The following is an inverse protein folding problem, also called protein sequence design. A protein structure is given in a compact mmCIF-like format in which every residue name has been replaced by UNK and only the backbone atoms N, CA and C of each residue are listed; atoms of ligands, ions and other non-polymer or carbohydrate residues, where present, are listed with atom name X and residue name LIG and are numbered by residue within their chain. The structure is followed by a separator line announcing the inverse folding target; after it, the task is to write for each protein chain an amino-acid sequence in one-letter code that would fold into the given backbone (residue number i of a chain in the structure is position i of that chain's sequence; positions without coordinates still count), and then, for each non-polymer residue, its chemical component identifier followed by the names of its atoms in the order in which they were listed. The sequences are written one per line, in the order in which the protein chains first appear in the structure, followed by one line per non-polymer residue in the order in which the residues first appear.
data_IF_608640239233
#
_entry.id   IF_608640239233
#
_cell.length_a   1.000
_cell.length_b   1.000
_cell.length_c   1.000
_cell.angle_alpha   90.00
_cell.angle_beta   90.00
_cell.angle_gamma   90.00
#
_symmetry.space_group_name_H-M   'P 1'
#
loop_
_entity.id
_entity.type
_entity.pdbx_description
1 polymer ?
#
# COMPACT_ATOMS: atom_id res chain seq x y z
N UNK A 1 5.60 8.22 24.75
CA UNK A 1 4.22 9.25 24.40
C UNK A 1 4.30 8.61 22.77
N UNK A 2 3.69 8.43 22.31
CA UNK A 2 2.87 7.88 20.94
C UNK A 2 2.46 8.51 20.38
N UNK A 3 3.40 9.11 19.06
CA UNK A 3 2.83 10.72 18.45
C UNK A 3 1.58 10.22 17.67
N UNK A 4 0.67 11.01 16.83
CA UNK A 4 0.10 10.44 15.66
C UNK A 4 -0.27 11.79 14.68
N UNK A 5 -0.51 12.10 13.62
CA UNK A 5 -0.68 12.96 12.67
C UNK A 5 -2.07 12.53 12.15
N UNK A 6 -3.19 13.58 11.88
CA UNK A 6 -4.49 13.32 10.62
C UNK A 6 -3.81 13.57 9.82
N UNK A 7 -4.37 13.08 8.61
CA UNK A 7 -4.30 13.05 7.40
C UNK A 7 -4.99 13.11 6.48
N UNK A 8 -5.38 13.54 5.34
CA UNK A 8 -6.50 13.90 4.64
C UNK A 8 -6.38 12.33 3.59
N UNK A 9 -7.35 11.54 3.53
CA UNK A 9 -7.80 10.42 2.78
C UNK A 9 -8.01 11.14 0.76
N UNK A 10 -7.31 10.77 -0.10
CA UNK A 10 -7.34 11.30 -0.79
C UNK A 10 -9.29 11.26 -1.71
N UNK A 11 -9.36 12.09 -1.89
CA UNK A 11 -10.90 11.82 -2.52
C UNK A 11 -11.06 11.28 -3.95
N UNK A 12 -11.31 9.80 -3.36
CA UNK A 12 -11.91 8.94 -4.49
C UNK A 12 -13.35 9.25 -5.21
N UNK A 13 -13.90 9.64 -4.76
CA UNK A 13 -15.42 9.91 -5.46
C UNK A 13 -15.42 11.73 -5.70
N UNK A 14 -14.25 12.30 -6.01
CA UNK A 14 -14.52 13.51 -6.71
C UNK A 14 -16.07 14.55 -5.70
N UNK A 15 -15.85 14.44 -4.46
CA UNK A 15 -17.28 15.25 -3.88
C UNK A 15 -16.54 16.64 -2.69
N UNK A 16 -15.34 17.02 -2.95
CA UNK A 16 -14.69 17.69 -2.80
C UNK A 16 -14.33 17.65 -1.07
N UNK A 17 -14.77 16.38 -0.22
CA UNK A 17 -14.23 16.40 1.55
C UNK A 17 -13.18 15.12 1.29
N UNK A 18 -12.27 15.07 1.75
CA UNK A 18 -11.51 13.91 1.89
C UNK A 18 -11.91 13.55 3.18
N UNK A 19 -11.82 12.45 3.10
CA UNK A 19 -12.30 11.68 5.31
C UNK A 19 -10.72 11.78 5.85
N UNK A 20 -10.63 12.38 6.70
CA UNK A 20 -9.57 12.75 8.41
C UNK A 20 -9.66 11.64 8.68
N UNK A 21 -8.25 10.73 8.67
CA UNK A 21 -7.91 9.63 9.54
C UNK A 21 -7.11 9.75 10.81
N UNK A 22 -6.78 8.93 12.09
CA UNK A 22 -5.63 8.93 12.27
C UNK A 22 -4.59 8.06 11.78
N UNK A 23 -3.29 8.90 11.17
CA UNK A 23 -2.03 7.89 11.47
C UNK A 23 -0.69 7.97 12.21
N UNK A 24 -0.39 6.81 13.45
CA UNK A 24 1.04 6.92 13.82
C UNK A 24 1.90 7.19 13.45
N UNK A 25 2.87 8.05 14.09
CA UNK A 25 4.20 8.27 13.69
C UNK A 25 4.94 7.36 14.39
N UNK A 26 5.86 6.67 13.33
CA UNK A 26 6.35 5.33 13.79
C UNK A 26 7.94 6.13 13.99
N UNK A 27 8.71 5.37 14.56
CA UNK A 27 9.73 6.57 15.01
C UNK A 27 10.98 5.50 14.88
N UNK A 28 10.91 4.28 15.00
CA UNK A 28 12.20 3.14 14.57
C UNK A 28 11.04 1.64 14.74
N UNK A 29 11.77 0.62 13.85
CA UNK A 29 11.25 -0.68 13.75
C UNK A 29 12.42 -0.99 14.68
N UNK A 30 11.70 -1.78 15.95
CA UNK A 30 12.14 -2.73 16.60
C UNK A 30 11.85 -4.39 16.14
N UNK A 31 13.55 -4.43 16.05
CA UNK A 31 13.96 -5.79 15.63
C UNK A 31 13.57 -7.33 16.70
N UNK A 32 13.82 -8.24 16.43
CA UNK A 32 13.54 -9.06 17.22
C UNK A 32 14.61 -9.40 18.46
N UNK A 33 15.70 -8.91 17.94
CA UNK A 33 16.63 -8.58 18.87
C UNK A 33 16.58 -7.44 20.11
N UNK A 34 15.81 -6.74 19.69
CA UNK A 34 15.45 -5.48 20.44
C UNK A 34 14.16 -6.22 21.32
N UNK A 35 13.48 -6.90 20.94
CA UNK A 35 12.19 -7.68 21.67
C UNK A 35 12.59 -8.69 22.57
N UNK A 36 14.03 -9.71 22.02
CA UNK A 36 14.26 -10.41 22.87
C UNK A 36 14.86 -9.67 24.03
N UNK A 37 15.26 -8.72 23.76
CA UNK A 37 16.36 -8.36 25.11
C UNK A 37 15.26 -7.85 26.50
N UNK A 38 14.25 -7.07 25.98
CA UNK A 38 12.99 -6.46 26.32
C UNK A 38 12.14 -7.50 27.31
N UNK A 39 12.17 -8.81 26.45
CA UNK A 39 11.87 -9.68 27.32
C UNK A 39 12.45 -10.28 28.46
N UNK A 40 14.05 -10.81 28.01
CA UNK A 40 14.85 -10.86 29.42
C UNK A 40 14.80 -10.00 30.40
N UNK A 41 14.83 -8.57 30.34
CA UNK A 41 14.68 -7.32 31.06
C UNK A 41 13.50 -7.92 31.98
N UNK A 42 12.24 -8.63 31.51
CA UNK A 42 11.23 -8.64 32.46
C UNK A 42 10.88 -9.92 32.51
N UNK A 43 11.87 -10.89 32.28
CA UNK A 43 11.60 -12.36 32.43
C UNK A 43 12.81 -13.07 33.64
N UNK A 44 13.10 -14.13 34.03
CA UNK A 44 13.92 -14.49 34.40
C UNK A 44 14.59 -15.77 32.97
N UNK A 45 14.10 -15.50 32.20
CA UNK A 45 14.39 -16.23 30.81
C UNK A 45 15.31 -15.96 30.70
N UNK A 46 16.35 -16.86 29.79
CA UNK A 46 17.83 -16.61 28.87
C UNK A 46 17.68 -16.13 27.43
N UNK A 47 18.16 -14.93 27.74
CA UNK A 47 18.23 -14.53 25.87
C UNK A 47 18.29 -15.57 24.59
N UNK A 48 18.62 -16.39 24.43
CA UNK A 48 19.43 -17.43 23.51
C UNK A 48 17.86 -18.12 24.12
N UNK A 49 17.40 -18.88 24.52
CA UNK A 49 15.83 -19.42 25.03
C UNK A 49 15.07 -18.73 24.37
N UNK A 50 14.86 -17.42 24.93
CA UNK A 50 13.31 -16.64 24.00
C UNK A 50 13.97 -16.75 22.45
N UNK A 51 14.99 -16.13 21.96
CA UNK A 51 15.44 -16.33 20.95
C UNK A 51 14.96 -17.35 19.91
N UNK A 52 15.19 -18.71 20.61
CA UNK A 52 15.17 -19.98 20.07
C UNK A 52 13.71 -20.03 20.01
N UNK A 53 13.36 -20.19 21.52
CA UNK A 53 11.47 -20.11 21.47
C UNK A 53 10.25 -19.17 20.36
N UNK A 54 11.05 -18.21 19.62
CA UNK A 54 10.32 -17.39 18.76
C UNK A 54 10.31 -18.03 17.80
N UNK A 55 11.68 -18.57 17.45
CA UNK A 55 12.08 -19.10 16.10
C UNK A 55 10.97 -20.44 16.36
N UNK A 56 10.94 -20.88 16.97
CA UNK A 56 10.07 -22.29 17.30
C UNK A 56 8.73 -21.74 16.30
N UNK A 57 8.60 -20.86 17.36
CA UNK A 57 6.91 -20.02 16.78
C UNK A 57 6.40 -20.00 15.53
N UNK A 58 7.71 -19.71 14.90
CA UNK A 58 7.03 -19.20 13.60
C UNK A 58 7.48 -20.04 12.68
N UNK A 59 7.80 -21.56 13.09
CA UNK A 59 8.18 -22.71 12.68
C UNK A 59 6.70 -23.51 12.58
N UNK A 60 6.08 -23.47 13.48
CA UNK A 60 5.06 -24.23 14.13
C UNK A 60 4.00 -23.79 13.68
N UNK A 61 4.13 -22.60 13.50
CA UNK A 61 2.70 -21.97 12.81
C UNK A 61 2.81 -21.99 10.93
N UNK A 62 4.00 -22.33 10.83
CA UNK A 62 4.17 -22.64 9.16
C UNK A 62 3.36 -23.89 9.40
N UNK A 63 4.02 -24.81 10.24
CA UNK A 63 3.31 -26.59 10.01
C UNK A 63 2.24 -26.58 10.32
N UNK A 64 1.13 -25.65 11.00
CA UNK A 64 0.24 -25.45 11.49
C UNK A 64 -1.03 -25.06 10.06
N UNK A 65 -0.64 -24.75 9.61
CA UNK A 65 -1.00 -23.55 8.29
C UNK A 65 -0.72 -24.87 7.21
N UNK A 66 0.24 -25.84 7.05
CA UNK A 66 0.27 -27.11 6.18
C UNK A 66 -0.88 -27.60 6.67
N UNK A 67 -0.92 -28.06 7.43
CA UNK A 67 -2.77 -29.01 8.02
C UNK A 67 -3.56 -28.37 7.90
N UNK A 68 -3.76 -26.70 7.49
CA UNK A 68 -5.38 -26.28 7.11
C UNK A 68 -5.45 -25.86 8.49
N UNK A 69 -5.06 -25.38 9.38
CA UNK A 69 -5.55 -25.13 10.53
C UNK A 69 -4.79 -23.19 11.10
N UNK A 70 -5.46 -22.78 11.53
CA UNK A 70 -5.70 -21.37 12.49
C UNK A 70 -4.77 -21.52 13.49
N UNK A 71 -4.09 -20.78 13.55
CA UNK A 71 -3.38 -20.72 15.38
C UNK A 71 -3.84 -19.42 16.09
N UNK A 72 -4.37 -19.72 17.39
CA UNK A 72 -4.47 -18.89 18.21
C UNK A 72 -3.71 -19.03 19.13
N UNK A 73 -3.11 -17.52 19.61
CA UNK A 73 -2.18 -17.43 21.07
C UNK A 73 -2.93 -16.77 21.70
N UNK A 74 -2.89 -17.09 23.41
CA UNK A 74 -4.13 -16.22 23.86
C UNK A 74 -3.10 -14.95 24.66
N UNK A 75 -3.90 -13.88 24.98
CA UNK A 75 -3.38 -12.80 25.29
C UNK A 75 -2.35 -12.31 23.74
N UNK A 76 -2.98 -12.81 22.60
CA UNK A 76 -1.76 -12.07 21.60
C UNK A 76 -3.23 -11.85 20.40
N UNK A 77 -3.73 -13.28 19.58
CA UNK A 77 -4.53 -12.87 18.74
C UNK A 77 -4.51 -14.02 17.85
N UNK A 78 -5.08 -14.12 17.10
CA UNK A 78 -5.25 -15.48 16.15
C UNK A 78 -4.74 -15.30 14.38
N UNK A 79 -4.24 -16.17 14.16
CA UNK A 79 -2.97 -15.90 12.66
C UNK A 79 -4.01 -16.78 12.01
N UNK A 80 -4.24 -16.53 10.87
CA UNK A 80 -5.01 -17.91 9.47
C UNK A 80 -4.40 -16.97 8.13
N UNK A 81 -4.54 -18.01 7.59
CA UNK A 81 -4.28 -17.91 5.62
C UNK A 81 -5.25 -17.46 4.77
N UNK A 82 -4.67 -16.19 4.76
CA UNK A 82 -5.36 -15.64 3.01
C UNK A 82 -5.13 -16.95 2.18
N UNK A 83 -5.97 -17.02 0.37
CA UNK A 83 -5.62 -17.87 -0.38
C UNK A 83 -5.44 -16.79 -1.39
N UNK A 84 -5.45 -16.49 -2.34
CA UNK A 84 -5.89 -15.94 -4.13
C UNK A 84 -5.15 -17.13 -4.77
N UNK A 85 -5.76 -16.13 -5.78
CA UNK A 85 -4.96 -16.95 -7.69
C UNK A 85 -3.08 -16.36 -7.89
N UNK A 86 -3.00 -17.47 -8.15
CA UNK A 86 -1.98 -16.82 -8.84
C UNK A 86 -2.03 -16.10 -10.40
N UNK A 87 -2.09 -14.92 -10.09
CA UNK A 87 -2.18 -14.11 -11.48
C UNK A 87 -1.05 -14.24 -12.28
N UNK A 88 -1.14 -14.56 -13.68
CA UNK A 88 -0.64 -14.80 -14.86
C UNK A 88 -0.59 -13.17 -15.25
N UNK A 89 0.48 -12.29 -15.76
CA UNK A 89 -0.39 -10.71 -15.55
C UNK A 89 -0.32 -11.36 -17.34
N UNK A 90 -1.06 -10.52 -17.75
CA UNK A 90 -1.84 -10.76 -19.24
C UNK A 90 -2.61 -12.01 -19.81
N UNK A 91 -3.75 -11.19 -19.44
CA UNK A 91 -5.18 -11.64 -20.43
C UNK A 91 -6.66 -11.08 -19.66
N UNK A 92 -7.13 -10.20 -19.95
CA UNK A 92 -8.01 -9.31 -19.92
C UNK A 92 -9.06 -9.57 -21.19
N UNK A 93 -9.75 -11.07 -20.81
CA UNK A 93 -10.51 -11.61 -22.10
C UNK A 93 -10.21 -12.85 -22.14
N UNK A 94 -11.38 -13.87 -21.71
CA UNK A 94 -12.05 -15.37 -22.44
C UNK A 94 -12.85 -15.51 -21.19
N UNK A 95 -13.87 -16.10 -21.48
CA UNK A 95 -15.45 -16.53 -20.64
C UNK A 95 -15.11 -16.75 -19.09
N UNK A 96 -15.60 -16.19 -18.64
CA UNK A 96 -15.96 -16.29 -16.43
C UNK A 96 -15.57 -17.45 -15.79
N UNK A 97 -16.41 -18.47 -16.88
CA UNK A 97 -17.25 -19.71 -16.04
C UNK A 97 -16.53 -20.89 -16.24
N UNK A 98 -15.18 -20.99 -17.39
CA UNK A 98 -13.98 -22.28 -17.47
C UNK A 98 -13.16 -22.12 -17.43
N UNK A 99 -12.76 -20.78 -16.45
CA UNK A 99 -11.22 -20.47 -16.46
C UNK A 99 -10.82 -20.64 -14.85
N UNK A 100 -11.97 -20.39 -14.04
CA UNK A 100 -12.22 -20.49 -12.28
C UNK A 100 -11.37 -21.64 -12.24
N UNK A 101 -11.53 -22.86 -12.81
CA UNK A 101 -11.40 -24.41 -12.39
C UNK A 101 -9.58 -24.78 -12.34
N UNK A 102 -8.96 -23.61 -13.38
CA UNK A 102 -7.38 -23.90 -13.90
C UNK A 102 -6.64 -22.99 -13.35
N UNK A 103 -6.90 -21.75 -12.50
CA UNK A 103 -6.18 -20.83 -11.67
C UNK A 103 -5.69 -21.37 -10.58
N UNK A 104 -4.23 -21.34 -10.81
CA UNK A 104 -3.39 -22.03 -9.23
C UNK A 104 -4.13 -21.02 -8.21
N UNK A 105 -4.14 -21.73 -7.03
CA UNK A 105 -3.91 -21.10 -5.78
C UNK A 105 -2.74 -21.40 -4.94
N UNK A 106 -2.84 -20.06 -4.49
CA UNK A 106 -1.13 -19.42 -3.49
C UNK A 106 -1.91 -19.12 -2.65
N UNK A 107 -0.86 -18.86 -1.12
CA UNK A 107 -0.78 -18.43 -0.34
C UNK A 107 -0.94 -16.83 -0.39
N UNK A 108 -1.49 -16.08 -0.21
CA UNK A 108 -1.27 -14.56 -0.60
C UNK A 108 -0.76 -13.70 0.32
N UNK A 109 -1.53 -14.09 2.07
CA UNK A 109 -0.88 -13.31 2.70
C UNK A 109 -1.42 -14.23 3.99
N UNK A 110 -0.74 -13.76 5.40
CA UNK A 110 -1.34 -13.92 6.75
C UNK A 110 -1.72 -13.11 6.99
N UNK A 111 -3.28 -13.51 7.80
CA UNK A 111 -4.24 -12.38 8.73
C UNK A 111 -4.05 -12.41 9.51
N UNK A 112 -3.35 -11.56 10.80
CA UNK A 112 -3.85 -11.84 11.80
C UNK A 112 -4.90 -10.47 12.85
N UNK A 113 -5.90 -11.44 13.61
CA UNK A 113 -7.14 -11.03 13.84
C UNK A 113 -6.27 -10.64 15.42
N UNK A 114 -6.54 -9.44 15.87
CA UNK A 114 -5.61 -9.20 17.67
C UNK A 114 -7.16 -9.55 18.22
N UNK A 115 -6.63 -10.26 19.65
CA UNK A 115 -7.51 -10.44 20.56
C UNK A 115 -8.21 -8.68 21.47
N UNK A 116 -9.16 -8.93 21.63
CA UNK A 116 -10.07 -7.92 22.09
C UNK A 116 -9.34 -7.03 23.60
N UNK A 117 -9.06 -7.95 24.29
CA UNK A 117 -8.50 -7.74 25.75
C UNK A 117 -6.85 -7.10 25.31
N UNK A 118 -5.91 -7.59 24.43
CA UNK A 118 -4.46 -7.00 23.87
C UNK A 118 -5.00 -4.95 23.64
N UNK A 119 -5.89 -5.27 22.87
CA UNK A 119 -6.55 -3.84 22.20
C UNK A 119 -6.95 -2.90 23.89
N UNK A 120 -8.08 -3.38 24.22
CA UNK A 120 -8.25 -2.90 25.93
C UNK A 120 -6.87 -2.55 26.68
N UNK A 121 -5.82 -3.31 26.45
CA UNK A 121 -4.74 -3.05 27.40
C UNK A 121 -3.65 -2.17 26.79
N UNK A 122 -3.88 -2.06 25.25
CA UNK A 122 -2.98 -1.37 24.80
C UNK A 122 -3.41 0.20 25.09
N UNK A 123 -4.96 0.42 24.46
CA UNK A 123 -5.93 1.64 24.65
C UNK A 123 -5.56 2.01 26.43
N UNK A 124 -5.79 1.15 27.25
CA UNK A 124 -5.43 1.72 29.02
C UNK A 124 -4.07 2.26 28.82
N UNK A 125 -2.91 1.91 28.48
CA UNK A 125 -1.73 2.16 28.81
C UNK A 125 -1.30 3.16 27.67
N UNK A 126 -1.32 3.35 26.58
CA UNK A 126 -1.17 4.24 25.79
C UNK A 126 -1.59 6.04 25.74
N UNK A 127 -0.07 6.60 25.79
CA UNK A 127 -0.45 8.01 25.15
C UNK A 127 -0.65 8.78 24.20
N UNK A 128 -1.62 8.80 23.42
CA UNK A 128 -1.19 9.52 22.70
C UNK A 128 -1.02 11.41 22.46
N UNK A 129 -0.39 11.50 21.59
CA UNK A 129 0.28 13.33 21.42
C UNK A 129 -0.30 13.33 19.99
N UNK A 130 -0.55 14.15 19.75
CA UNK A 130 -0.82 14.69 18.24
C UNK A 130 1.25 15.52 18.42
N UNK A 131 1.59 14.83 16.87
CA UNK A 131 2.43 15.56 16.79
C UNK A 131 2.99 16.77 15.73
N UNK A 132 1.58 17.05 14.61
CA UNK A 132 1.37 18.28 14.16
C UNK A 132 0.48 19.09 14.29
N UNK A 133 0.30 20.12 14.42
CA UNK A 133 -1.21 21.03 14.59
C UNK A 133 -1.56 21.18 12.98
N UNK A 134 -2.81 20.57 12.94
CA UNK A 134 -3.90 20.86 11.75
C UNK A 134 -3.59 19.31 10.84
N UNK A 135 -4.32 19.27 10.21
CA UNK A 135 -4.31 18.24 8.74
C UNK A 135 -3.56 17.97 8.22
N UNK A 136 -2.32 17.12 8.20
CA UNK A 136 -1.42 16.80 6.97
C UNK A 136 -1.94 16.65 5.36
N UNK A 137 -2.46 17.69 4.80
CA UNK A 137 -3.09 17.00 3.31
C UNK A 137 -1.93 15.75 2.80
N UNK A 138 -2.99 14.50 2.28
CA UNK A 138 -2.07 13.48 1.20
C UNK A 138 -1.65 15.17 0.21
N UNK A 139 0.33 14.60 -0.04
CA UNK A 139 0.46 15.65 -0.89
C UNK A 139 -0.78 15.88 -2.53
N UNK A 140 -1.34 16.95 -2.06
CA UNK A 140 -2.32 17.42 -3.10
C UNK A 140 -1.13 17.63 -4.51
N UNK A 141 -1.97 17.06 -5.69
CA UNK A 141 -0.60 17.42 -6.52
C UNK A 141 -0.45 18.81 -6.41
N UNK A 142 1.06 18.58 -7.11
CA UNK A 142 1.48 20.16 -7.18
C UNK A 142 1.01 20.94 -8.46
N UNK A 143 0.45 20.62 -9.09
CA UNK A 143 -0.29 21.22 -10.14
C UNK A 143 -1.53 20.92 -10.83
N UNK A 144 -2.17 22.08 -10.96
CA UNK A 144 -3.65 21.29 -11.55
C UNK A 144 -3.71 20.61 -12.61
N UNK A 145 -4.72 19.88 -13.41
CA UNK A 145 -4.86 18.82 -14.05
C UNK A 145 -4.09 19.98 -15.78
N UNK A 146 -4.74 21.46 -15.40
CA UNK A 146 -4.69 22.03 -16.20
C UNK A 146 -3.16 22.80 -17.08
N UNK A 147 -2.53 23.06 -15.65
CA UNK A 147 -0.87 23.17 -15.59
C UNK A 147 -0.22 22.22 -15.83
N UNK A 148 -0.82 20.51 -15.22
CA UNK A 148 -0.06 19.63 -16.01
C UNK A 148 -0.16 19.23 -17.32
N UNK A 149 -1.46 19.76 -18.24
CA UNK A 149 -1.23 19.35 -19.52
C UNK A 149 -0.67 20.43 -19.99
N UNK A 150 -0.47 21.92 -19.61
CA UNK A 150 0.27 23.14 -20.05
C UNK A 150 1.79 22.70 -20.20
N UNK A 151 2.63 22.05 -18.65
CA UNK A 151 3.82 21.17 -18.69
C UNK A 151 3.74 20.45 -19.81
N UNK A 152 3.16 19.46 -20.11
CA UNK A 152 3.59 18.56 -21.07
C UNK A 152 4.01 18.96 -22.81
N UNK A 153 3.11 19.67 -23.09
CA UNK A 153 2.84 20.28 -24.12
C UNK A 153 4.10 21.27 -24.46
N UNK A 154 4.42 21.65 -23.34
CA UNK A 154 5.85 22.46 -23.52
C UNK A 154 6.81 21.31 -23.01
N UNK A 155 7.12 20.51 -22.92
CA UNK A 155 7.88 18.78 -22.66
C UNK A 155 7.80 18.85 -23.94
N UNK A 156 6.71 18.24 -24.69
CA UNK A 156 6.70 17.59 -26.03
C UNK A 156 7.74 18.37 -26.97
N UNK A 157 6.98 19.96 -27.11
CA UNK A 157 7.85 20.77 -27.92
C UNK A 157 9.29 21.11 -27.61
N UNK A 158 9.81 20.87 -26.54
CA UNK A 158 11.85 20.28 -26.63
C UNK A 158 11.69 19.21 -26.93
N UNK A 159 11.53 18.26 -26.58
CA UNK A 159 11.57 16.51 -26.96
C UNK A 159 10.67 15.86 -28.19
N UNK A 160 9.95 16.36 -28.52
CA UNK A 160 8.96 15.94 -29.14
C UNK A 160 7.94 14.95 -29.25
N UNK A 161 8.48 14.09 -27.84
CA UNK A 161 7.11 13.42 -27.26
C UNK A 161 7.44 13.04 -26.41
N UNK A 162 6.67 12.79 -25.21
CA UNK A 162 6.40 12.26 -23.81
C UNK A 162 5.92 10.90 -23.66
N UNK A 163 6.68 10.38 -22.92
CA UNK A 163 6.54 8.69 -22.56
C UNK A 163 5.39 8.95 -21.07
N UNK A 164 4.64 7.72 -20.55
CA UNK A 164 3.66 7.62 -19.24
C UNK A 164 4.87 7.98 -18.54
N UNK A 165 5.98 7.71 -18.56
CA UNK A 165 6.91 8.06 -17.24
C UNK A 165 7.42 8.94 -17.00
N UNK A 166 7.74 9.85 -18.30
CA UNK A 166 8.08 11.19 -17.80
C UNK A 166 6.74 12.15 -17.78
N UNK A 167 5.85 11.84 -18.32
CA UNK A 167 4.58 12.90 -17.64
C UNK A 167 4.45 12.59 -15.94
N UNK A 168 4.70 11.32 -15.81
CA UNK A 168 4.08 11.45 -13.95
C UNK A 168 5.42 11.68 -13.27
N UNK A 169 6.66 11.69 -14.20
CA UNK A 169 7.90 12.47 -12.68
C UNK A 169 7.72 13.67 -13.22
N UNK A 170 7.41 14.67 -14.26
CA UNK A 170 7.28 15.68 -14.61
C UNK A 170 6.10 16.70 -13.75
N UNK A 171 4.93 15.68 -13.67
CA UNK A 171 3.98 16.63 -12.67
C UNK A 171 3.99 16.05 -11.37
N UNK A 172 5.25 15.19 -11.23
CA UNK A 172 5.11 14.82 -9.53
C UNK A 172 3.76 13.88 -9.13
N UNK A 173 3.36 12.92 -10.21
CA UNK A 173 1.95 11.96 -9.63
C UNK A 173 2.35 10.68 -10.24
N UNK A 174 1.50 9.70 -9.68
CA UNK A 174 1.59 8.41 -9.63
C UNK A 174 1.31 7.71 -11.06
N UNK A 175 2.29 7.10 -11.66
CA UNK A 175 2.17 6.55 -13.13
C UNK A 175 0.29 5.92 -13.35
N UNK A 176 0.19 5.20 -12.77
CA UNK A 176 -1.74 5.33 -12.93
C UNK A 176 -2.31 6.36 -12.85
N UNK A 177 -2.07 7.08 -12.42
CA UNK A 177 -2.61 8.93 -12.29
C UNK A 177 -2.25 9.29 -13.62
N UNK A 178 -1.11 9.20 -14.32
CA UNK A 178 -0.61 10.15 -15.13
C UNK A 178 -1.24 9.01 -16.61
N UNK A 179 -1.51 8.12 -16.54
CA UNK A 179 -2.24 6.91 -17.19
C UNK A 179 -3.73 7.43 -17.67
N UNK A 180 -4.20 7.66 -16.96
CA UNK A 180 -5.93 8.03 -16.78
C UNK A 180 -5.84 9.73 -17.34
N UNK A 181 -4.99 10.10 -16.96
CA UNK A 181 -4.80 11.45 -17.46
C UNK A 181 -4.62 11.45 -19.01
N UNK A 182 -3.94 11.41 -19.10
CA UNK A 182 -3.21 11.07 -20.90
C UNK A 182 -4.01 10.42 -21.52
N UNK A 183 -5.39 9.49 -20.98
CA UNK A 183 -6.03 8.58 -21.85
C UNK A 183 -7.27 9.78 -22.17
N UNK A 184 -7.72 10.49 -21.11
CA UNK A 184 -8.49 11.39 -21.05
C UNK A 184 -8.15 12.54 -21.79
N UNK A 185 -6.97 12.95 -21.90
CA UNK A 185 -6.55 14.54 -22.83
C UNK A 185 -6.16 13.88 -24.09
N UNK A 186 -5.93 12.38 -24.42
CA UNK A 186 -6.33 12.18 -26.08
C UNK A 186 -7.69 11.91 -26.31
N UNK A 187 -8.85 11.61 -25.42
CA UNK A 187 -10.36 11.59 -26.23
C UNK A 187 -10.45 13.18 -25.85
N UNK A 188 -10.02 14.14 -25.70
CA UNK A 188 -10.38 15.32 -26.03
C UNK A 188 -10.30 16.20 -27.03
N UNK A 189 -11.01 16.20 -27.99
CA UNK A 189 -10.43 17.08 -28.96
C UNK A 189 -10.25 18.57 -28.82
N UNK A 190 -8.90 19.29 -29.27
CA UNK A 190 -8.12 20.49 -29.30
C UNK A 190 -7.25 20.48 -27.45
N UNK A 191 -7.35 19.07 -26.73
CA UNK A 191 -6.16 18.88 -26.00
C UNK A 191 -5.07 19.51 -26.50
N UNK A 192 -4.74 19.51 -27.75
CA UNK A 192 -2.99 19.20 -28.15
C UNK A 192 -2.00 18.13 -27.99
N UNK A 193 -2.85 17.08 -27.63
CA UNK A 193 -2.16 15.75 -26.59
C UNK A 193 -2.57 14.76 -27.73
N UNK A 194 -1.44 13.93 -28.51
CA UNK A 194 -2.31 12.94 -29.49
C UNK A 194 -1.79 11.48 -28.74
N UNK A 195 -2.20 10.56 -29.04
CA UNK A 195 -1.24 8.79 -28.11
C UNK A 195 -0.91 8.77 -29.78
N UNK A 196 0.49 7.43 -29.60
CA UNK A 196 0.83 6.97 -31.04
C UNK A 196 1.50 5.72 -30.45
N UNK A 197 1.06 4.77 -31.23
CA UNK A 197 1.73 3.57 -30.50
C UNK A 197 0.35 2.81 -29.57
N UNK A 198 0.94 1.35 -29.29
CA UNK A 198 0.42 0.71 -27.83
C UNK A 198 1.35 0.15 -27.06
N UNK A 199 0.91 0.02 -25.56
CA UNK A 199 1.68 -0.36 -24.49
C UNK A 199 2.16 -1.66 -24.95
N UNK A 200 3.71 -1.57 -24.36
CA UNK A 200 4.15 -0.62 -23.38
C UNK A 200 4.93 0.77 -24.50
N UNK A 201 4.96 0.57 -25.32
CA UNK A 201 5.39 1.64 -26.20
C UNK A 201 5.04 2.85 -26.15
N UNK A 202 3.68 3.14 -25.77
CA UNK A 202 2.99 4.41 -26.04
C UNK A 202 4.03 5.33 -25.70
N UNK A 203 3.84 6.20 -26.92
CA UNK A 203 4.22 7.66 -26.24
C UNK A 203 3.12 8.59 -26.74
N UNK A 204 2.90 10.40 -26.49
CA UNK A 204 2.31 10.89 -26.83
C UNK A 204 3.14 12.07 -27.12
N UNK A 205 2.11 12.58 -28.35
CA UNK A 205 2.95 13.91 -29.48
C UNK A 205 2.13 14.94 -29.26
N UNK A 206 2.01 16.26 -29.61
CA UNK A 206 1.73 17.25 -29.80
C UNK A 206 1.13 17.51 -30.96
N UNK A 207 -0.47 17.40 -31.27
CA UNK A 207 -1.10 17.38 -32.12
C UNK A 207 -0.94 18.73 -33.12
#
# INVERSE_FOLDING_TARGET
MTQFVLKEMNDLDGKGKGRVYPQVVINRLMTTEDLVQRMQDNTRLGYAVIGATLRSLGENIALLFDMGCSVKIDNLGTFSLSLGFADKKGNKQEDEDDKMNYRRVMVKNITFKPESDLILKINKNISLERHVPGVVKSKSDSFTPEERRLRAIGFIERHGQITLQEYANLNKISRSKASRELNKLEDIEGSGIRGYGTAPHKVWKKE
#
